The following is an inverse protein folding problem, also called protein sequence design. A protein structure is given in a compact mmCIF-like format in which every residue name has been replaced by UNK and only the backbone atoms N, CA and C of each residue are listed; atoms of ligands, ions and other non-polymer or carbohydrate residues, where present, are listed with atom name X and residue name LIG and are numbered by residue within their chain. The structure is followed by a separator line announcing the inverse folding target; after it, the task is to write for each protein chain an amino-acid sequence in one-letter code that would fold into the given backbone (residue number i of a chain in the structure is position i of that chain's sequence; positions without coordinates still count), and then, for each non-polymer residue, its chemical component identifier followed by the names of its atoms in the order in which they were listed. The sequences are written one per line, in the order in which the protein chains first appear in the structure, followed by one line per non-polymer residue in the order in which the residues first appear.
data_IF_944758959258
#
_entry.id   IF_944758959258
#
_cell.length_a   1.000
_cell.length_b   1.000
_cell.length_c   1.000
_cell.angle_alpha   90.00
_cell.angle_beta   90.00
_cell.angle_gamma   90.00
#
_symmetry.space_group_name_H-M   'P 1'
#
loop_
_entity.id
_entity.type
_entity.pdbx_description
1 polymer ?
#
# COMPACT_ATOMS: atom_id res chain seq x y z
N UNK A 1 -26.15 5.08 -10.42
CA UNK A 1 -25.59 3.87 -10.17
C UNK A 1 -24.00 4.03 -9.94
N UNK A 2 -23.37 4.00 -10.67
CA UNK A 2 -21.68 3.49 -10.91
C UNK A 2 -21.08 4.86 -9.53
N UNK A 3 -21.75 6.15 -9.59
CA UNK A 3 -21.11 6.85 -8.82
C UNK A 3 -21.20 6.85 -6.70
N UNK A 4 -22.18 5.85 -7.05
CA UNK A 4 -22.48 5.06 -5.15
C UNK A 4 -21.41 4.10 -5.16
N UNK A 5 -21.41 3.15 -6.05
CA UNK A 5 -20.07 2.34 -5.98
C UNK A 5 -18.92 2.71 -6.10
N UNK A 6 -18.48 3.36 -6.70
CA UNK A 6 -16.70 3.96 -6.59
C UNK A 6 -16.95 5.05 -5.15
N UNK A 7 -17.87 5.49 -4.61
CA UNK A 7 -17.82 6.49 -3.37
C UNK A 7 -17.72 5.56 -1.96
N UNK A 8 -18.19 4.03 -2.72
CA UNK A 8 -18.01 3.17 -1.14
C UNK A 8 -16.64 2.25 -1.28
N UNK A 9 -16.32 2.50 -2.76
CA UNK A 9 -15.09 1.68 -2.35
C UNK A 9 -13.78 2.78 -2.37
N UNK A 10 -14.09 4.04 -2.79
CA UNK A 10 -13.01 4.97 -2.04
C UNK A 10 -13.10 5.02 -0.75
N UNK A 11 -14.06 5.17 -0.28
CA UNK A 11 -14.03 5.30 1.49
C UNK A 11 -13.70 3.78 1.77
N UNK A 12 -14.09 2.59 1.90
CA UNK A 12 -13.18 1.56 2.14
C UNK A 12 -11.80 1.64 1.78
N UNK A 13 -11.42 2.14 0.24
CA UNK A 13 -9.82 2.47 0.63
C UNK A 13 -9.30 3.22 1.79
N UNK A 14 -9.89 4.29 1.61
CA UNK A 14 -8.65 5.15 2.83
C UNK A 14 -8.90 4.89 4.20
N UNK A 15 -10.53 4.12 4.65
CA UNK A 15 -10.26 3.12 5.88
C UNK A 15 -9.44 2.19 6.09
N UNK A 16 -8.99 1.56 4.80
CA UNK A 16 -8.35 0.28 5.02
C UNK A 16 -6.57 0.36 5.02
N UNK A 17 -6.57 2.15 4.42
CA UNK A 17 -5.00 2.30 4.76
C UNK A 17 -5.08 3.15 5.81
N UNK A 18 -5.64 3.82 6.85
CA UNK A 18 -5.82 4.08 8.03
C UNK A 18 -5.32 3.02 8.92
N UNK A 19 -6.15 1.73 8.69
CA UNK A 19 -6.30 0.59 9.43
C UNK A 19 -4.90 -0.18 9.62
N UNK A 20 -4.29 -0.05 7.94
CA UNK A 20 -2.99 -0.39 8.25
C UNK A 20 -2.34 0.03 8.73
N UNK A 21 -2.11 1.06 9.01
CA UNK A 21 -1.22 2.19 10.02
C UNK A 21 -1.33 2.05 10.95
N UNK A 22 -2.37 1.73 12.12
CA UNK A 22 -2.84 1.75 13.14
C UNK A 22 -2.62 0.45 13.99
N UNK A 23 -2.77 -0.88 12.73
CA UNK A 23 -3.37 -2.30 13.53
C UNK A 23 -2.70 -3.65 12.75
N UNK A 24 -1.09 -3.19 12.41
CA UNK A 24 -0.42 -4.00 11.77
C UNK A 24 0.70 -4.35 12.37
N UNK A 25 0.85 -5.52 13.23
CA UNK A 25 1.56 -6.60 14.17
C UNK A 25 2.81 -6.07 13.96
N UNK A 26 3.53 -6.69 12.28
CA UNK A 26 4.63 -6.44 12.19
C UNK A 26 5.08 -5.84 10.58
N UNK A 27 6.49 -5.31 10.11
CA UNK A 27 6.23 -4.42 9.48
C UNK A 27 5.94 -5.42 7.34
N UNK A 28 5.81 -6.52 7.62
CA UNK A 28 5.83 -7.17 6.97
C UNK A 28 4.07 -7.42 6.32
N UNK A 29 3.08 -8.16 7.33
CA UNK A 29 2.11 -7.54 7.20
C UNK A 29 1.73 -5.84 6.74
N UNK A 30 2.53 -5.47 7.24
CA UNK A 30 1.92 -3.88 7.00
C UNK A 30 1.97 -3.87 5.46
N UNK A 31 3.04 -4.10 5.05
CA UNK A 31 3.92 -3.96 3.49
C UNK A 31 2.77 -4.58 2.77
N UNK A 32 2.57 -5.77 2.99
CA UNK A 32 1.36 -6.57 2.29
C UNK A 32 0.02 -5.91 1.87
N UNK A 33 -0.45 -5.42 3.21
CA UNK A 33 -1.37 -4.73 3.17
C UNK A 33 -1.57 -3.47 2.10
N UNK A 34 -0.30 -2.60 1.96
CA UNK A 34 -0.38 -1.82 1.46
C UNK A 34 -0.48 -2.10 -0.01
N UNK A 35 0.70 -2.90 -0.56
CA UNK A 35 0.26 -3.71 -1.68
C UNK A 35 -1.03 -3.84 -2.22
N UNK A 36 -1.43 -4.59 -1.52
CA UNK A 36 -3.64 -5.15 -1.91
C UNK A 36 -3.62 -3.22 -2.01
N UNK A 37 -3.63 -2.82 -1.06
CA UNK A 37 -4.21 -1.52 -1.05
C UNK A 37 -3.98 -0.55 -2.49
N UNK A 38 -2.60 -0.17 -3.21
CA UNK A 38 -1.77 0.00 -3.86
C UNK A 38 -2.53 -0.81 -5.52
N UNK A 39 -3.22 -2.29 -5.14
CA UNK A 39 -3.74 -2.81 -6.35
C UNK A 39 -5.13 -2.63 -6.71
N UNK A 40 -5.72 -2.67 -5.73
CA UNK A 40 -7.14 -1.99 -5.23
C UNK A 40 -7.24 -0.71 -6.17
N UNK A 41 -6.44 0.42 -5.48
CA UNK A 41 -6.82 1.55 -6.26
C UNK A 41 -6.29 1.43 -8.00
N UNK A 42 -5.53 0.97 -8.58
CA UNK A 42 -5.09 0.79 -9.94
C UNK A 42 -6.82 0.33 -10.28
N UNK A 43 -6.78 -1.10 -9.71
CA UNK A 43 -8.07 -1.51 -10.49
C UNK A 43 -9.22 -0.58 -10.59
N UNK A 44 -9.43 -0.12 -9.61
CA UNK A 44 -10.71 1.16 -9.63
C UNK A 44 -10.31 2.21 -10.19
N UNK A 45 -9.18 2.73 -10.42
CA UNK A 45 -8.68 3.73 -11.58
C UNK A 45 -8.80 3.25 -13.12
N UNK A 46 -8.42 2.04 -13.26
CA UNK A 46 -9.03 1.52 -14.80
C UNK A 46 -10.16 1.36 -15.04
N UNK A 47 -11.30 0.73 -13.76
CA UNK A 47 -12.12 0.31 -14.33
C UNK A 47 -13.00 1.79 -14.42
N UNK A 48 -13.17 3.05 -13.85
CA UNK A 48 -13.36 4.49 -14.11
C UNK A 48 -12.81 4.85 -15.71
N UNK A 49 -11.78 4.94 -16.07
CA UNK A 49 -11.47 5.21 -17.11
C UNK A 49 -11.91 4.18 -18.60
N UNK A 50 -12.31 3.05 -17.80
CA UNK A 50 -13.18 2.50 -19.27
C UNK A 50 -14.22 2.59 -19.35
N UNK A 51 -14.88 2.86 -18.26
CA UNK A 51 -16.37 2.98 -18.25
C UNK A 51 -16.29 4.96 -19.08
N UNK A 52 -15.71 5.73 -18.77
CA UNK A 52 -15.76 6.74 -19.29
C UNK A 52 -15.43 6.74 -20.87
N UNK A 53 -14.37 6.06 -21.51
CA UNK A 53 -14.04 5.66 -22.59
C UNK A 53 -15.10 4.72 -23.33
N UNK A 54 -15.72 4.33 -22.76
CA UNK A 54 -17.14 3.67 -23.06
C UNK A 54 -18.53 4.14 -23.04
N UNK A 55 -18.57 5.06 -22.68
CA UNK A 55 -19.58 6.30 -22.76
C UNK A 55 -19.76 7.04 -23.76
N UNK A 56 -18.47 7.64 -23.87
CA UNK A 56 -18.16 8.71 -24.78
C UNK A 56 -18.13 7.93 -26.66
N UNK A 57 -17.66 7.29 -26.48
CA UNK A 57 -17.34 6.32 -28.06
C UNK A 57 -18.75 5.70 -27.97
N UNK A 58 -19.27 5.32 -27.11
CA UNK A 58 -21.03 5.09 -27.60
C UNK A 58 -21.98 6.65 -28.19
N UNK A 59 -21.20 7.23 -27.42
CA UNK A 59 -22.50 8.38 -27.92
C UNK A 59 -22.17 9.18 -29.57
N UNK A 60 -20.54 8.97 -29.48
CA UNK A 60 -20.33 9.04 -30.86
C UNK A 60 -20.23 7.69 -31.60
N UNK A 61 -21.15 7.18 -31.55
CA UNK A 61 -21.33 5.72 -32.58
C UNK A 61 -23.26 5.63 -33.01
N UNK A 62 -23.66 6.85 -32.25
CA UNK A 62 -25.25 6.66 -32.75
C UNK A 62 -26.00 5.62 -32.05
N UNK A 63 -25.30 5.11 -30.93
CA UNK A 63 -26.07 4.57 -29.55
C UNK A 63 -27.17 5.48 -29.13
N UNK A 64 -28.88 5.51 -28.83
CA UNK A 64 -29.22 6.23 -27.74
C UNK A 64 -28.92 6.15 -26.53
N UNK A 65 -27.25 5.86 -26.08
CA UNK A 65 -26.75 6.17 -24.83
C UNK A 65 -26.32 7.73 -24.63
N UNK A 66 -27.22 8.16 -23.88
CA UNK A 66 -26.72 9.43 -23.49
C UNK A 66 -24.93 9.34 -22.99
N UNK A 67 -24.38 10.78 -23.26
CA UNK A 67 -22.73 10.89 -22.06
C UNK A 67 -22.94 10.69 -20.92
N UNK A 68 -21.82 10.43 -20.26
CA UNK A 68 -21.87 10.59 -18.87
C UNK A 68 -22.11 11.99 -18.76
N UNK A 69 -23.19 12.74 -17.64
CA UNK A 69 -23.78 14.45 -17.43
C UNK A 69 -22.41 14.99 -16.83
N UNK A 70 -22.38 16.36 -17.00
CA UNK A 70 -20.65 17.31 -16.65
C UNK A 70 -20.45 16.60 -15.44
N UNK A 71 -21.42 16.80 -14.55
CA UNK A 71 -21.81 16.34 -13.40
C UNK A 71 -21.27 15.02 -12.84
N UNK A 72 -21.57 14.08 -13.72
CA UNK A 72 -21.20 12.80 -13.70
C UNK A 72 -19.24 12.21 -13.77
N UNK A 73 -19.06 13.24 -14.95
CA UNK A 73 -17.63 13.34 -15.22
C UNK A 73 -16.37 14.27 -14.09
N UNK A 74 -17.10 15.31 -13.77
CA UNK A 74 -16.67 15.46 -12.41
C UNK A 74 -16.34 15.13 -11.40
N UNK A 75 -17.48 14.25 -11.25
CA UNK A 75 -17.21 13.27 -9.66
C UNK A 75 -16.29 12.15 -9.88
N UNK A 76 -16.20 11.24 -11.36
CA UNK A 76 -15.11 10.64 -11.88
C UNK A 76 -13.99 11.09 -11.60
N UNK A 77 -13.63 11.97 -12.79
CA UNK A 77 -12.19 13.06 -12.42
C UNK A 77 -12.11 13.14 -10.57
N UNK A 78 -12.69 13.52 -10.04
CA UNK A 78 -12.53 13.84 -8.04
C UNK A 78 -11.91 12.39 -7.75
N UNK A 79 -12.75 11.29 -8.36
CA UNK A 79 -12.39 9.96 -7.99
C UNK A 79 -10.84 9.11 -8.02
N UNK A 80 -10.76 9.68 -9.69
CA UNK A 80 -9.26 9.43 -9.32
C UNK A 80 -7.89 10.17 -9.08
N UNK A 81 -8.53 11.41 -8.90
CA UNK A 81 -7.48 11.89 -8.07
C UNK A 81 -7.13 11.74 -6.61
N UNK A 82 -8.35 11.22 -5.92
CA UNK A 82 -8.05 10.43 -4.93
C UNK A 82 -7.27 9.44 -4.62
N UNK A 83 -7.50 8.65 -5.68
CA UNK A 83 -7.25 7.05 -5.93
C UNK A 83 -5.85 7.63 -6.02
N UNK A 84 -5.27 8.23 -6.83
CA UNK A 84 -3.89 8.53 -6.98
C UNK A 84 -2.84 9.42 -5.62
N UNK A 85 -3.80 9.79 -4.99
CA UNK A 85 -3.67 10.15 -3.87
C UNK A 85 -2.74 8.77 -2.50
N UNK A 86 -3.87 8.14 -2.76
CA UNK A 86 -4.24 6.99 -1.75
C UNK A 86 -2.83 6.24 -2.27
N UNK A 87 -2.80 6.01 -3.67
CA UNK A 87 -1.70 5.38 -4.10
C UNK A 87 -0.69 5.81 -3.80
N UNK A 88 -0.20 7.20 -4.02
CA UNK A 88 1.15 7.68 -2.99
C UNK A 88 1.44 8.06 -2.01
N UNK A 89 0.64 8.00 -1.07
CA UNK A 89 0.57 7.75 0.17
C UNK A 89 0.79 6.01 0.83
N UNK A 90 0.31 5.58 -0.02
CA UNK A 90 0.77 4.10 0.39
C UNK A 90 1.99 3.82 -0.86
N UNK A 91 2.30 4.21 -1.62
CA UNK A 91 3.64 3.83 -1.89
C UNK A 91 4.98 4.59 -1.27
N UNK A 92 5.24 5.88 -0.78
CA UNK A 92 5.67 7.13 0.19
C UNK A 92 6.37 6.00 1.45
N UNK A 93 4.75 5.44 2.46
CA UNK A 93 5.02 4.56 3.44
C UNK A 93 5.69 3.27 2.98
N UNK A 94 5.38 2.80 1.92
CA UNK A 94 6.37 1.71 1.24
C UNK A 94 7.33 1.75 1.82
N UNK A 95 8.16 2.97 0.53
CA UNK A 95 9.37 2.96 0.37
C UNK A 95 10.20 3.22 2.02
N UNK A 96 9.56 4.32 2.90
CA UNK A 96 9.58 4.47 4.23
C UNK A 96 9.88 3.38 5.04
N UNK A 97 8.82 2.04 4.70
CA UNK A 97 9.17 0.88 5.72
C UNK A 97 10.33 0.22 4.82
N UNK A 98 10.59 -0.11 3.83
CA UNK A 98 11.86 -0.42 3.20
C UNK A 98 13.16 0.11 3.65
N UNK A 99 13.17 1.22 4.09
CA UNK A 99 14.38 1.66 4.60
C UNK A 99 14.65 1.15 6.16
N UNK A 100 15.36 0.46 6.60
CA UNK A 100 15.68 -0.41 7.93
C UNK A 100 15.65 0.70 9.24
N UNK A 101 14.95 0.85 9.91
CA UNK A 101 15.47 2.11 11.07
C UNK A 101 17.08 2.19 11.20
N UNK A 102 17.68 2.91 11.03
CA UNK A 102 18.75 3.57 11.45
C UNK A 102 19.00 3.07 13.24
N UNK A 103 18.86 2.42 13.63
CA UNK A 103 19.44 2.29 15.20
C UNK A 103 18.71 0.94 15.86
N UNK A 104 18.86 0.08 15.32
CA UNK A 104 19.32 -1.33 16.01
C UNK A 104 20.89 -1.23 16.30
N UNK A 105 21.02 -0.81 17.11
CA UNK A 105 22.35 -1.02 18.42
C UNK A 105 22.50 -2.41 17.83
N UNK A 106 23.86 -2.86 17.28
CA UNK A 106 23.92 -4.30 17.05
C UNK A 106 24.53 -4.39 18.93
N UNK A 107 23.74 -5.02 20.06
CA UNK A 107 24.29 -5.67 21.02
C UNK A 107 25.14 -6.83 20.33
N UNK A 108 26.65 -6.37 20.31
CA UNK A 108 27.91 -7.01 20.25
C UNK A 108 28.01 -7.96 21.80
N UNK A 109 27.03 -8.68 22.43
CA UNK A 109 27.41 -9.83 23.45
C UNK A 109 28.51 -10.72 22.91
N UNK A 110 29.55 -10.47 23.55
CA UNK A 110 30.86 -11.39 23.33
C UNK A 110 30.45 -12.69 24.33
N UNK A 111 29.94 -13.71 23.75
CA UNK A 111 30.04 -14.85 24.51
C UNK A 111 31.08 -16.13 23.56
N UNK A 112 32.51 -15.64 23.78
CA UNK A 112 32.98 -16.31 23.87
C UNK A 112 32.90 -17.72 23.99
N UNK A 113 32.14 -18.77 23.58
CA UNK A 113 32.11 -20.10 24.29
C UNK A 113 33.01 -21.26 23.49
N UNK A 114 34.18 -21.51 23.83
CA UNK A 114 34.81 -22.49 23.64
C UNK A 114 36.33 -23.02 24.69
N UNK A 115 35.55 -23.42 25.65
CA UNK A 115 36.85 -24.88 25.80
C UNK A 115 38.13 -24.45 26.65
N UNK A 116 38.20 -24.57 27.51
CA UNK A 116 39.30 -24.44 28.46
C UNK A 116 39.66 -26.23 28.34
N UNK A 117 41.13 -26.35 28.38
CA UNK A 117 41.70 -27.60 28.85
C UNK A 117 42.88 -27.58 29.79
N UNK A 118 43.97 -28.44 30.23
CA UNK A 118 43.93 -28.31 31.90
C UNK A 118 45.16 -27.88 32.34
N UNK A 119 44.85 -27.78 33.51
CA UNK A 119 46.54 -27.72 34.64
C UNK A 119 47.66 -28.18 33.72
N UNK A 120 48.84 -28.06 33.75
CA UNK A 120 50.42 -27.98 34.54
C UNK A 120 50.61 -27.54 35.25
N UNK A 121 50.66 -28.60 36.42
CA UNK A 121 51.67 -28.85 37.65
C UNK A 121 53.48 -28.21 37.29
N UNK A 122 53.87 -26.83 37.92
CA UNK A 122 54.76 -27.37 37.63
C UNK A 122 55.46 -27.09 39.44
N UNK A 123 56.49 -28.34 38.90
CA UNK A 123 56.94 -29.08 40.23
C UNK A 123 57.90 -27.63 41.22
N UNK A 124 57.80 -27.51 42.16
CA UNK A 124 58.99 -26.71 43.46
C UNK A 124 60.14 -26.91 43.13
N UNK A 125 61.09 -26.22 43.03
CA UNK A 125 62.56 -26.03 43.20
C UNK A 125 63.59 -27.19 42.80
#
# INVERSE_FOLDING_TARGET
MISNTIKKDLYWLNSSLRDTDDNAENIEEKREKKIQLWKACSTLSQSIKNYLIIRYQCTGFSVMVEGPSEEETQHLIAAMAELDRIVEEAADALFTLDKKPEGVAEDENNNESSVEPPAKEKADK
#
